data_IF_115851684042
#
_entry.id   IF_115851684042
#
_cell.length_a   1.000
_cell.length_b   1.000
_cell.length_c   1.000
_cell.angle_alpha   90.00
_cell.angle_beta   90.00
_cell.angle_gamma   90.00
#
_symmetry.space_group_name_H-M   'P 1'
#
loop_
_entity.id
_entity.type
_entity.pdbx_description
1 polymer ?
#
# COMPACT_ATOMS: atom_id res chain seq x y z
N UNK A 1 18.14 11.14 -15.27
CA UNK A 1 17.83 10.87 -15.76
C UNK A 1 16.51 10.13 -14.31
N UNK A 2 15.20 10.38 -14.83
CA UNK A 2 14.07 10.30 -14.00
C UNK A 2 13.80 9.10 -13.57
N UNK A 3 13.63 8.14 -12.52
CA UNK A 3 13.07 7.28 -11.79
C UNK A 3 11.48 7.35 -11.45
N UNK A 4 10.67 6.49 -11.74
CA UNK A 4 9.47 6.61 -10.87
C UNK A 4 8.56 5.54 -11.08
N UNK A 5 7.64 5.31 -10.58
CA UNK A 5 6.72 4.47 -9.89
C UNK A 5 5.33 4.70 -10.06
N UNK A 6 4.42 3.66 -10.47
CA UNK A 6 2.96 4.30 -10.30
C UNK A 6 2.26 2.97 -9.67
N UNK A 7 1.70 2.90 -8.66
CA UNK A 7 1.13 1.65 -8.12
C UNK A 7 -0.35 2.54 -8.32
N UNK A 8 -1.15 1.46 -9.03
CA UNK A 8 -2.67 1.27 -9.04
C UNK A 8 -3.18 0.14 -8.74
N UNK A 9 -4.72 0.58 -7.89
CA UNK A 9 -5.42 -1.02 -7.12
C UNK A 9 -5.21 -1.78 -8.71
N UNK A 10 -5.60 -3.17 -8.00
CA UNK A 10 -5.76 -4.31 -8.87
C UNK A 10 -4.51 -4.22 -10.19
N UNK A 11 -3.58 -3.60 -10.21
CA UNK A 11 -2.86 -3.66 -11.38
C UNK A 11 -1.25 -3.98 -10.93
N UNK A 12 -0.40 -4.67 -12.15
CA UNK A 12 0.98 -4.65 -11.61
C UNK A 12 1.52 -3.10 -11.63
N UNK A 13 2.65 -3.21 -10.50
CA UNK A 13 3.50 -1.82 -10.84
C UNK A 13 4.25 -1.27 -12.24
N UNK A 14 4.15 -0.20 -12.74
CA UNK A 14 4.72 0.46 -13.13
C UNK A 14 5.67 1.54 -13.21
N UNK A 15 6.76 0.76 -13.68
CA UNK A 15 8.52 1.38 -13.52
C UNK A 15 8.72 1.95 -14.78
N UNK A 16 9.30 2.91 -14.21
CA UNK A 16 10.11 4.06 -15.29
C UNK A 16 11.67 4.55 -14.61
N UNK A 17 13.08 4.02 -15.93
CA UNK A 17 13.68 4.41 -15.62
C UNK A 17 14.68 2.68 -15.42
N UNK A 18 15.99 3.24 -15.36
CA UNK A 18 16.83 1.76 -14.93
C UNK A 18 16.82 1.77 -13.45
N UNK A 19 16.62 0.68 -13.05
CA UNK A 19 16.24 0.12 -11.50
C UNK A 19 17.39 -1.08 -10.80
N UNK A 20 17.89 -0.96 -9.57
CA UNK A 20 18.79 -2.47 -9.74
C UNK A 20 17.64 -3.09 -8.76
N UNK A 21 17.94 -4.40 -8.85
CA UNK A 21 17.27 -5.57 -8.02
C UNK A 21 17.58 -5.60 -6.65
N UNK A 22 18.36 -4.93 -5.89
CA UNK A 22 18.41 -4.29 -4.67
C UNK A 22 17.16 -3.18 -4.02
N UNK A 23 17.33 -2.24 -5.02
CA UNK A 23 16.21 -0.83 -5.03
C UNK A 23 14.82 -1.32 -5.20
N UNK A 24 14.65 -2.75 -6.31
CA UNK A 24 13.15 -2.74 -6.38
C UNK A 24 12.70 -3.72 -5.09
N UNK A 25 13.44 -4.48 -4.28
CA UNK A 25 13.31 -5.10 -2.98
C UNK A 25 13.24 -4.51 -1.72
N UNK A 26 13.83 -3.22 -1.86
CA UNK A 26 13.29 -2.17 -0.62
C UNK A 26 12.34 -1.58 -0.43
N UNK A 27 12.06 -1.25 -1.76
CA UNK A 27 10.56 -0.94 -1.88
C UNK A 27 9.69 -1.90 -1.83
N UNK A 28 9.66 -3.20 -2.14
CA UNK A 28 8.60 -4.01 -1.69
C UNK A 28 8.07 -4.63 -0.31
N UNK A 29 9.22 -4.48 0.35
CA UNK A 29 9.35 -4.50 1.43
C UNK A 29 8.69 -2.99 2.27
N UNK A 30 8.94 -1.82 2.07
CA UNK A 30 8.02 -0.95 2.15
C UNK A 30 7.27 -0.55 2.18
N UNK A 31 6.50 -1.20 1.26
CA UNK A 31 4.74 -1.34 0.81
C UNK A 31 4.37 -2.28 1.38
N UNK A 32 4.85 -3.71 1.62
CA UNK A 32 4.55 -4.43 2.78
C UNK A 32 4.58 -4.40 3.92
N UNK A 33 5.41 -3.25 4.43
CA UNK A 33 5.24 -2.88 5.76
C UNK A 33 3.71 -1.70 5.95
N UNK A 34 3.72 -0.67 4.68
CA UNK A 34 2.52 0.13 4.86
C UNK A 34 1.48 -0.79 4.58
N UNK A 35 1.14 -1.74 3.65
CA UNK A 35 -0.03 -2.79 3.96
C UNK A 35 -0.33 -3.09 5.45
N UNK A 36 0.47 -3.89 5.95
CA UNK A 36 0.30 -4.33 7.43
C UNK A 36 0.04 -3.12 8.55
N UNK A 37 0.36 -1.83 8.29
CA UNK A 37 0.21 -0.62 9.07
C UNK A 37 -1.64 -0.53 8.44
N UNK A 38 -1.88 -0.37 7.18
CA UNK A 38 -3.01 -0.54 7.11
C UNK A 38 -3.64 -1.45 7.49
N UNK A 39 -3.63 -2.54 7.40
CA UNK A 39 -4.37 -3.82 8.09
C UNK A 39 -4.62 -4.00 9.68
N UNK A 40 -3.70 -3.51 10.12
CA UNK A 40 -3.99 -3.01 12.08
C UNK A 40 -4.42 -1.78 12.07
N UNK A 41 -4.90 -1.24 11.38
CA UNK A 41 -6.31 0.20 11.94
C UNK A 41 -7.22 -0.49 10.93
N UNK A 42 -8.24 -1.50 11.80
CA UNK A 42 -9.56 -1.47 11.34
C UNK A 42 -9.86 0.03 10.84
N UNK A 43 -10.87 0.07 9.65
CA UNK A 43 -12.07 2.02 9.98
C UNK A 43 -12.30 1.61 11.25
N UNK A 44 -12.83 2.50 12.49
CA UNK A 44 -12.99 2.22 13.16
C UNK A 44 -14.97 1.77 13.22
N UNK A 45 -14.83 0.89 14.23
CA UNK A 45 -16.14 0.35 13.94
C UNK A 45 -16.95 1.46 14.10
N UNK A 46 -18.06 1.28 12.95
CA UNK A 46 -18.96 1.99 13.54
C UNK A 46 -19.50 1.48 14.34
N UNK A 47 -20.04 2.75 15.43
CA UNK A 47 -20.67 2.58 16.79
C UNK A 47 -21.99 1.56 16.15
N UNK A 48 -22.41 0.62 16.76
CA UNK A 48 -23.32 -0.55 16.39
C UNK A 48 -25.01 1.10 16.63
N UNK A 49 -25.88 0.89 15.38
CA UNK A 49 -27.07 1.99 15.76
C UNK A 49 -27.73 1.24 16.99
N UNK A 50 -28.16 2.95 17.84
CA UNK A 50 -28.84 2.47 19.19
C UNK A 50 -29.67 1.55 19.07
N UNK A 51 -29.80 0.73 19.30
CA UNK A 51 -31.07 -0.52 19.91
C UNK A 51 -32.49 0.52 19.97
N UNK A 52 -33.50 0.95 18.76
CA UNK A 52 -34.07 1.36 18.22
C UNK A 52 -35.69 0.88 19.03
N UNK A 53 -36.26 1.07 20.11
CA UNK A 53 -36.96 0.71 21.15
C UNK A 53 -38.26 0.69 20.24
#
# INVERSE_FOLDING_TARGET
>A
MIRKIVLTENQPPEFTGAWTVGEVLQMAQQLAAWVERLQVSPPASEPPPPDGK
#
